data_IF_867717101430
#
_entry.id   IF_867717101430
#
_cell.length_a   1.000
_cell.length_b   1.000
_cell.length_c   1.000
_cell.angle_alpha   90.00
_cell.angle_beta   90.00
_cell.angle_gamma   90.00
#
_symmetry.space_group_name_H-M   'P 1'
#
loop_
_entity.id
_entity.type
_entity.pdbx_description
1 polymer ?
#
# COMPACT_ATOMS: atom_id res chain seq x y z
N UNK A 1 -4.85 -1.35 27.63
CA UNK A 1 -5.63 0.60 28.34
C UNK A 1 -4.59 1.22 27.18
N UNK A 2 -5.99 1.54 26.34
CA UNK A 2 -5.82 2.22 25.33
C UNK A 2 -6.03 3.93 25.30
N UNK A 3 -5.41 5.44 25.89
CA UNK A 3 -5.41 6.23 25.69
C UNK A 3 -5.46 6.75 24.16
N UNK A 4 -6.90 7.28 24.57
CA UNK A 4 -6.63 7.87 22.83
C UNK A 4 -6.05 9.61 22.99
N UNK A 5 -5.21 10.32 21.93
CA UNK A 5 -4.80 11.31 22.21
C UNK A 5 -5.05 11.98 20.85
N UNK A 6 -6.43 12.29 20.60
CA UNK A 6 -6.98 13.16 19.54
C UNK A 6 -7.56 14.42 20.01
N UNK A 7 -7.30 15.19 20.20
CA UNK A 7 -7.82 16.62 19.90
C UNK A 7 -6.62 17.55 20.14
N UNK A 8 -6.32 18.71 19.09
CA UNK A 8 -6.38 19.90 19.01
C UNK A 8 -4.93 20.22 17.92
N UNK A 9 -5.71 20.30 17.13
CA UNK A 9 -4.31 20.41 15.83
C UNK A 9 -5.98 20.87 14.31
N UNK A 10 -7.20 22.13 14.78
CA UNK A 10 -7.90 22.24 13.47
C UNK A 10 -8.08 23.69 13.84
N UNK A 11 -7.66 24.87 14.47
CA UNK A 11 -7.34 25.63 13.86
C UNK A 11 -5.96 26.34 13.63
N UNK A 12 -6.22 26.48 12.46
CA UNK A 12 -5.83 27.67 11.19
C UNK A 12 -5.49 27.33 10.02
N UNK A 13 -6.19 28.21 9.15
CA UNK A 13 -5.90 29.29 7.88
C UNK A 13 -7.53 28.76 7.10
N UNK A 14 -7.80 30.32 7.98
CA UNK A 14 -8.95 30.78 6.95
C UNK A 14 -8.00 31.78 6.30
N UNK A 15 -7.18 31.94 5.28
CA UNK A 15 -6.74 32.94 4.22
C UNK A 15 -8.06 33.45 3.58
N UNK A 16 -8.46 34.39 2.74
CA UNK A 16 -9.46 34.54 2.16
C UNK A 16 -8.98 35.03 0.98
N UNK A 17 -9.86 34.34 -0.11
CA UNK A 17 -9.78 35.00 -1.64
C UNK A 17 -8.59 35.07 -2.59
N UNK A 18 -8.84 33.92 -3.15
CA UNK A 18 -8.20 34.14 -4.58
C UNK A 18 -9.13 33.40 -5.73
N UNK A 19 -9.60 34.01 -6.82
CA UNK A 19 -10.34 33.95 -7.82
C UNK A 19 -10.73 32.19 -7.83
N UNK A 20 -11.77 31.98 -7.63
CA UNK A 20 -12.04 30.43 -7.55
C UNK A 20 -12.54 30.00 -9.08
N UNK A 21 -11.04 29.45 -9.25
CA UNK A 21 -10.43 28.69 -10.54
C UNK A 21 -11.90 27.28 -10.48
N UNK A 22 -12.67 27.25 -11.60
CA UNK A 22 -13.50 26.09 -11.52
C UNK A 22 -12.67 24.57 -11.34
N UNK A 23 -12.84 23.77 -10.31
CA UNK A 23 -11.89 22.99 -9.94
C UNK A 23 -12.42 21.87 -11.05
N UNK A 24 -11.38 21.17 -12.22
CA UNK A 24 -11.70 20.05 -13.08
C UNK A 24 -11.32 19.08 -12.53
N UNK A 25 -12.09 18.35 -12.24
CA UNK A 25 -12.01 16.71 -11.26
C UNK A 25 -11.66 15.93 -12.33
N UNK A 26 -11.67 15.80 -13.43
CA UNK A 26 -10.92 15.21 -14.82
C UNK A 26 -9.90 14.67 -14.24
N UNK A 27 -9.59 13.21 -14.52
CA UNK A 27 -8.00 13.43 -14.56
C UNK A 27 -6.97 13.80 -15.50
N UNK A 28 -5.56 14.37 -14.59
CA UNK A 28 -4.33 14.72 -16.05
C UNK A 28 -3.49 14.26 -15.81
N UNK A 29 -2.63 14.97 -17.01
CA UNK A 29 -1.08 14.29 -17.23
C UNK A 29 -0.24 15.12 -16.04
N UNK A 30 -0.25 14.49 -14.91
CA UNK A 30 0.68 14.89 -13.58
C UNK A 30 1.52 13.80 -13.19
N UNK A 31 2.73 14.30 -12.11
CA UNK A 31 3.15 13.77 -11.66
C UNK A 31 2.87 14.09 -10.05
N UNK A 32 3.21 13.13 -9.24
CA UNK A 32 2.85 13.32 -7.93
C UNK A 32 4.05 12.38 -7.06
N UNK A 33 4.39 13.22 -6.27
CA UNK A 33 5.69 12.40 -4.58
C UNK A 33 4.80 12.63 -3.58
N UNK A 34 4.51 11.64 -2.97
CA UNK A 34 4.10 11.61 -1.88
C UNK A 34 4.84 11.33 -0.71
N UNK A 35 4.88 11.37 0.73
CA UNK A 35 5.46 10.91 2.05
C UNK A 35 4.13 10.42 2.74
N UNK A 36 4.31 9.04 3.29
CA UNK A 36 3.36 8.16 4.27
C UNK A 36 4.11 7.87 5.75
N UNK A 37 4.09 8.43 6.70
CA UNK A 37 3.80 7.62 7.69
C UNK A 37 2.49 6.76 8.20
N UNK A 38 3.24 5.98 8.78
CA UNK A 38 2.29 4.98 8.64
C UNK A 38 2.51 3.61 9.94
N UNK A 39 1.66 3.07 11.05
CA UNK A 39 1.56 1.72 11.88
C UNK A 39 1.40 0.51 10.99
N UNK A 40 2.50 -0.23 10.85
CA UNK A 40 2.51 -1.19 10.07
C UNK A 40 2.07 -2.78 11.37
N UNK A 41 1.49 -3.61 10.81
CA UNK A 41 1.26 -4.93 11.52
C UNK A 41 1.19 -6.05 10.87
N UNK A 42 2.00 -6.83 10.71
CA UNK A 42 2.25 -8.98 9.91
C UNK A 42 1.79 -9.77 11.38
N UNK A 43 0.88 -10.72 10.95
CA UNK A 43 0.77 -11.84 11.78
C UNK A 43 0.50 -12.95 11.24
N UNK A 44 1.25 -14.07 11.45
CA UNK A 44 0.78 -15.35 11.17
C UNK A 44 0.00 -15.71 12.99
N UNK A 45 -1.45 -16.68 12.43
CA UNK A 45 -2.09 -16.34 13.86
C UNK A 45 -1.54 -18.06 14.47
N UNK A 46 -1.37 -17.25 15.83
CA UNK A 46 -0.50 -18.91 16.42
C UNK A 46 1.31 -19.16 16.58
N UNK A 47 2.01 -17.88 15.49
CA UNK A 47 3.11 -18.63 14.83
C UNK A 47 4.18 -17.34 15.39
N UNK A 48 3.65 -15.79 14.97
CA UNK A 48 4.07 -14.72 14.90
C UNK A 48 3.97 -13.59 14.58
N UNK A 49 4.31 -12.72 15.14
CA UNK A 49 3.94 -11.19 14.46
C UNK A 49 5.26 -10.50 14.58
N UNK A 50 4.26 -9.14 13.48
CA UNK A 50 5.82 -8.21 13.28
C UNK A 50 4.54 -6.94 13.55
N UNK A 51 5.64 -5.85 14.03
CA UNK A 51 5.20 -4.63 14.37
C UNK A 51 5.75 -3.36 13.89
N UNK A 52 5.47 -2.45 13.05
CA UNK A 52 6.62 -1.44 12.85
C UNK A 52 5.89 -0.06 12.55
N UNK A 53 6.52 1.18 12.60
CA UNK A 53 6.69 2.20 12.11
C UNK A 53 6.81 2.56 10.83
N UNK A 54 6.38 2.80 9.78
CA UNK A 54 6.95 2.89 8.44
C UNK A 54 7.25 4.72 8.01
N UNK A 55 8.30 4.51 7.06
CA UNK A 55 8.32 5.63 6.28
C UNK A 55 8.08 5.58 4.75
N UNK A 56 7.17 5.92 4.00
CA UNK A 56 7.37 5.65 2.68
C UNK A 56 7.20 6.88 1.74
N UNK A 57 7.93 6.07 0.24
CA UNK A 57 8.17 7.55 -0.69
C UNK A 57 7.04 7.03 -1.54
N UNK A 58 6.37 7.77 -2.20
CA UNK A 58 5.65 7.48 -3.48
C UNK A 58 5.85 8.12 -4.76
N UNK A 59 5.85 7.68 -5.48
CA UNK A 59 6.03 8.30 -7.02
C UNK A 59 4.56 7.78 -7.86
N UNK A 60 3.94 9.01 -8.65
CA UNK A 60 2.97 8.51 -9.50
C UNK A 60 2.97 8.86 -10.62
N UNK A 61 2.80 8.99 -11.72
CA UNK A 61 2.37 9.17 -12.92
C UNK A 61 1.10 9.09 -13.46
N UNK A 62 0.37 9.86 -14.06
CA UNK A 62 -1.07 9.84 -14.45
C UNK A 62 -1.08 10.37 -15.96
N UNK A 63 -1.36 9.74 -16.70
CA UNK A 63 -1.15 10.32 -18.40
C UNK A 63 -2.67 10.17 -18.87
N UNK A 64 -3.29 11.66 -18.64
CA UNK A 64 -4.68 11.55 -19.42
C UNK A 64 -5.30 11.39 -20.69
N UNK A 65 -5.57 10.01 -21.50
CA UNK A 65 -6.08 9.92 -22.94
C UNK A 65 -7.12 10.90 -23.30
N UNK A 66 -6.77 11.84 -23.95
CA UNK A 66 -8.10 12.00 -24.59
C UNK A 66 -7.86 11.31 -26.26
N UNK A 67 -9.82 10.76 -26.04
CA UNK A 67 -10.21 9.78 -27.18
C UNK A 67 -11.21 10.76 -28.37
N UNK A 68 -10.77 9.96 -29.25
CA UNK A 68 -11.55 10.66 -29.71
C UNK A 68 -13.11 9.89 -30.25
N UNK A 69 -13.12 8.69 -29.43
CA UNK A 69 -14.10 7.08 -29.72
C UNK A 69 -14.97 7.98 -28.45
N UNK A 70 -14.88 8.17 -27.45
CA UNK A 70 -15.59 8.74 -25.92
C UNK A 70 -16.71 10.35 -26.29
N UNK A 71 -17.68 9.96 -25.32
CA UNK A 71 -18.31 11.24 -24.84
C UNK A 71 -17.42 12.13 -24.63
N UNK A 72 -17.95 13.93 -24.71
CA UNK A 72 -17.39 14.55 -24.03
C UNK A 72 -17.04 14.56 -22.53
N UNK A 73 -17.80 13.77 -22.10
CA UNK A 73 -18.34 13.71 -20.34
C UNK A 73 -17.02 12.25 -19.70
N UNK A 74 -16.61 11.65 -20.43
CA UNK A 74 -15.83 10.38 -20.63
C UNK A 74 -14.56 10.94 -21.00
N UNK A 75 -13.17 10.27 -20.18
CA UNK A 75 -11.77 10.58 -20.76
C UNK A 75 -11.00 9.14 -20.00
N UNK A 76 -10.09 8.27 -20.60
CA UNK A 76 -8.93 7.53 -20.00
C UNK A 76 -8.04 8.20 -19.15
N UNK A 77 -7.44 7.05 -18.68
CA UNK A 77 -6.71 7.67 -18.13
C UNK A 77 -5.39 6.34 -17.68
N UNK A 78 -3.91 6.49 -17.84
CA UNK A 78 -3.01 5.45 -17.33
C UNK A 78 -2.36 5.90 -16.62
N UNK A 79 -2.24 5.15 -15.55
CA UNK A 79 -1.44 5.29 -14.06
C UNK A 79 -0.16 3.88 -13.74
N UNK A 80 0.76 5.54 -13.62
CA UNK A 80 2.33 4.06 -13.25
C UNK A 80 2.26 4.74 -11.76
N UNK A 81 2.59 3.68 -10.83
CA UNK A 81 2.50 4.10 -9.22
C UNK A 81 4.03 2.76 -8.87
N UNK A 82 4.69 3.82 -7.98
CA UNK A 82 6.31 3.10 -7.39
C UNK A 82 5.73 3.77 -5.97
N UNK A 83 5.71 2.76 -5.10
CA UNK A 83 6.21 3.21 -3.74
C UNK A 83 6.97 2.11 -3.34
N UNK A 84 7.86 2.61 -2.07
CA UNK A 84 8.63 2.20 -1.36
C UNK A 84 8.33 2.58 -0.18
N UNK A 85 8.65 1.51 0.98
CA UNK A 85 8.04 1.74 2.49
C UNK A 85 9.27 1.07 3.47
N UNK A 86 9.75 1.65 4.36
CA UNK A 86 11.07 1.08 5.39
C UNK A 86 11.02 1.41 6.67
N UNK A 87 10.81 0.66 7.66
CA UNK A 87 10.66 0.71 8.61
C UNK A 87 11.71 -0.13 9.99
N UNK A 88 11.58 -0.14 10.95
CA UNK A 88 12.21 -1.72 12.03
C UNK A 88 10.81 -2.36 13.07
N UNK A 89 10.99 -3.66 12.45
CA UNK A 89 10.02 -4.15 13.35
C UNK A 89 10.35 -4.57 14.81
N UNK A 90 9.61 -4.96 15.60
CA UNK A 90 9.29 -5.51 16.62
C UNK A 90 8.75 -6.96 16.44
N UNK A 91 9.64 -8.00 16.33
CA UNK A 91 9.10 -9.43 16.28
C UNK A 91 9.25 -9.97 17.22
N UNK A 92 7.72 -11.06 17.88
CA UNK A 92 7.26 -11.94 18.27
C UNK A 92 6.88 -13.02 17.75
N UNK A 93 7.42 -14.45 18.73
CA UNK A 93 6.61 -15.83 18.40
C UNK A 93 6.73 -16.09 19.84
N UNK A 94 5.71 -17.40 19.55
CA UNK A 94 6.08 -17.97 21.42
C UNK A 94 6.70 -19.11 21.06
N UNK A 95 7.70 -19.52 19.78
CA UNK A 95 8.66 -20.64 19.73
C UNK A 95 9.98 -19.81 19.80
N UNK A 96 10.35 -19.00 19.08
CA UNK A 96 11.57 -18.06 19.02
C UNK A 96 11.41 -17.05 20.01
N UNK A 97 10.96 -16.84 20.29
CA UNK A 97 10.89 -15.36 21.43
C UNK A 97 10.95 -14.20 20.70
N UNK A 98 11.53 -12.66 21.15
CA UNK A 98 11.83 -12.11 20.81
C UNK A 98 12.60 -11.64 20.14
N UNK A 99 12.82 -10.44 19.49
CA UNK A 99 13.37 -9.37 18.18
C UNK A 99 13.47 -8.15 18.35
N UNK A 100 13.84 -7.29 19.03
CA UNK A 100 13.74 -6.07 18.24
C UNK A 100 14.37 -5.27 17.09
N UNK A 101 13.29 -4.29 16.56
CA UNK A 101 14.34 -3.57 15.91
C UNK A 101 14.72 -4.37 14.65
N UNK A 102 14.24 -5.34 13.81
CA UNK A 102 14.68 -5.91 12.66
C UNK A 102 14.27 -5.24 11.46
N UNK A 103 15.52 -4.86 10.36
CA UNK A 103 14.96 -4.67 9.15
C UNK A 103 13.88 -5.04 8.40
N UNK A 104 12.79 -4.19 8.04
CA UNK A 104 11.68 -4.57 7.29
C UNK A 104 11.19 -3.77 6.38
N UNK A 105 11.00 -3.74 4.74
CA UNK A 105 10.99 -3.04 4.22
C UNK A 105 9.94 -3.48 3.11
N UNK A 106 8.94 -3.04 2.30
CA UNK A 106 9.14 -3.51 0.43
C UNK A 106 8.62 -2.11 -0.18
N UNK A 107 8.67 -3.02 -1.24
CA UNK A 107 8.43 -2.01 -2.52
C UNK A 107 7.49 -2.86 -3.36
N UNK A 108 6.43 -1.74 -3.84
CA UNK A 108 5.49 -1.83 -5.03
C UNK A 108 5.41 -1.29 -6.28
N UNK A 109 5.12 -1.91 -7.09
CA UNK A 109 4.82 -0.94 -8.62
C UNK A 109 3.18 -1.57 -9.15
N UNK A 110 2.73 -0.21 -10.01
CA UNK A 110 1.47 -0.77 -10.23
C UNK A 110 1.65 -0.18 -11.65
N UNK A 111 0.46 -0.83 -12.74
CA UNK A 111 0.19 -0.51 -13.90
C UNK A 111 -1.46 -0.06 -13.95
N UNK A 112 -1.94 0.87 -14.33
CA UNK A 112 -3.54 0.90 -13.78
C UNK A 112 -4.26 1.64 -15.28
N UNK A 113 -5.26 1.25 -15.33
CA UNK A 113 -6.20 1.85 -16.32
C UNK A 113 -6.96 2.41 -16.00
N UNK A 114 -8.11 2.92 -16.45
CA UNK A 114 -9.57 3.95 -15.59
C UNK A 114 -9.86 4.48 -16.70
N UNK A 115 -11.24 5.00 -16.41
CA UNK A 115 -12.12 5.80 -16.79
C UNK A 115 -12.63 6.71 -16.24
N UNK A 116 -12.50 7.96 -16.40
CA UNK A 116 -13.46 9.21 -15.84
C UNK A 116 -14.78 9.44 -16.52
N UNK A 117 -15.87 9.14 -15.20
CA UNK A 117 -17.22 9.52 -15.33
C UNK A 117 -17.52 10.70 -14.99
N UNK A 118 -17.68 11.79 -15.13
CA UNK A 118 -17.70 13.54 -14.94
C UNK A 118 -19.54 13.66 -14.95
N UNK A 119 -20.25 13.89 -13.83
CA UNK A 119 -20.96 13.92 -13.23
C UNK A 119 -21.37 15.46 -12.65
N UNK A 120 -20.26 16.40 -13.55
CA UNK A 120 -20.14 17.74 -12.90
C UNK A 120 -19.82 18.32 -11.40
N UNK A 121 -20.57 17.72 -10.34
CA UNK A 121 -20.01 18.06 -9.16
C UNK A 121 -19.10 16.92 -8.49
N UNK A 122 -19.52 15.89 -8.83
CA UNK A 122 -18.66 14.67 -8.55
C UNK A 122 -18.10 14.32 -10.13
N UNK A 123 -16.80 13.03 -9.62
CA UNK A 123 -16.46 11.93 -10.71
C UNK A 123 -16.08 10.89 -10.02
N UNK A 124 -16.78 9.75 -10.98
CA UNK A 124 -16.19 8.13 -10.71
C UNK A 124 -15.41 7.73 -11.49
N UNK A 125 -14.53 7.36 -11.23
CA UNK A 125 -13.33 6.70 -11.52
C UNK A 125 -13.17 5.24 -11.78
N UNK A 126 -13.68 4.18 -12.16
CA UNK A 126 -13.42 2.93 -12.18
C UNK A 126 -12.07 2.57 -12.71
N UNK A 127 -10.77 1.29 -11.82
CA UNK A 127 -9.89 1.17 -12.70
C UNK A 127 -9.67 -0.39 -12.37
N UNK A 128 -9.05 -0.80 -13.30
CA UNK A 128 -8.51 -2.35 -13.09
C UNK A 128 -6.76 -1.66 -13.47
N UNK A 129 -5.86 -2.71 -13.56
CA UNK A 129 -4.44 -3.26 -13.94
C UNK A 129 -3.64 -4.50 -13.09
N UNK A 130 -2.64 -3.76 -12.79
CA UNK A 130 -1.59 -4.90 -12.17
C UNK A 130 -0.20 -4.68 -11.18
N UNK A 131 -0.29 -5.06 -10.32
CA UNK A 131 0.33 -4.93 -9.51
C UNK A 131 1.71 -5.56 -8.97
N UNK A 132 2.75 -5.29 -8.18
CA UNK A 132 3.37 -6.47 -8.09
C UNK A 132 4.56 -5.71 -6.79
N UNK A 133 4.36 -6.67 -6.05
CA UNK A 133 4.77 -6.39 -4.23
C UNK A 133 5.81 -7.21 -3.86
N UNK A 134 7.06 -6.63 -3.43
CA UNK A 134 8.52 -7.59 -2.67
C UNK A 134 7.93 -6.81 -1.39
N UNK A 135 8.34 -7.91 -0.54
CA UNK A 135 8.47 -7.87 0.98
C UNK A 135 9.82 -7.92 1.87
N UNK A 136 10.13 -7.33 2.44
CA UNK A 136 11.47 -7.79 2.98
C UNK A 136 11.07 -8.19 4.44
N UNK A 137 11.55 -8.72 5.12
CA UNK A 137 12.30 -9.51 6.58
C UNK A 137 13.53 -9.42 6.92
N UNK A 138 14.33 -8.94 7.48
CA UNK A 138 15.36 -9.48 7.91
C UNK A 138 15.33 -9.95 9.79
N UNK A 139 15.18 -11.66 9.87
CA UNK A 139 15.05 -11.91 11.36
C UNK A 139 16.66 -12.42 11.45
N UNK A 140 17.63 -12.20 10.96
CA UNK A 140 18.59 -12.87 11.41
C UNK A 140 19.25 -11.81 12.84
N UNK A 141 19.66 -12.36 13.64
CA UNK A 141 20.69 -12.03 14.85
C UNK A 141 22.19 -12.80 14.75
N UNK A 142 22.92 -11.35 16.27
CA UNK A 142 23.97 -11.94 16.39
C UNK A 142 24.38 -13.21 17.32
N UNK A 143 23.27 -13.25 17.96
CA UNK A 143 23.60 -14.29 19.09
C UNK A 143 22.44 -15.38 18.73
N UNK A 144 23.49 -16.71 18.28
CA UNK A 144 22.89 -18.34 17.95
C UNK A 144 21.75 -18.57 18.30
N UNK A 145 21.09 -17.32 17.68
CA UNK A 145 19.32 -17.83 17.67
C UNK A 145 19.36 -17.93 15.52
N UNK A 146 18.38 -18.73 15.54
CA UNK A 146 18.58 -19.09 14.09
C UNK A 146 17.25 -18.64 13.47
N UNK A 147 17.84 -17.37 13.11
CA UNK A 147 16.58 -16.11 12.40
C UNK A 147 17.12 -15.89 10.80
N UNK A 148 16.18 -15.90 10.53
CA UNK A 148 16.94 -15.83 8.76
C UNK A 148 16.11 -14.56 7.87
N UNK A 149 16.54 -14.33 6.59
CA UNK A 149 15.40 -13.64 5.97
C UNK A 149 14.42 -14.26 4.99
N UNK A 150 13.35 -13.28 4.80
CA UNK A 150 12.01 -13.67 4.32
C UNK A 150 11.68 -12.55 3.45
N UNK A 151 11.50 -13.25 2.22
CA UNK A 151 10.99 -12.44 1.06
C UNK A 151 9.56 -13.11 0.25
N UNK A 152 8.83 -12.30 0.18
CA UNK A 152 7.49 -12.61 -0.24
C UNK A 152 7.50 -11.35 -1.51
N UNK A 153 6.92 -12.36 -2.31
CA UNK A 153 6.31 -11.67 -3.98
C UNK A 153 5.45 -12.23 -4.00
N UNK A 154 4.65 -10.72 -4.91
CA UNK A 154 3.35 -11.08 -4.46
C UNK A 154 2.61 -10.30 -6.22
N UNK A 155 2.36 -10.96 -7.45
CA UNK A 155 1.65 -10.23 -8.46
C UNK A 155 0.04 -10.18 -8.27
N UNK A 156 -0.23 -9.19 -8.12
CA UNK A 156 -1.72 -8.60 -8.19
C UNK A 156 -2.63 -8.40 -9.11
N UNK A 157 -4.21 -8.35 -9.04
CA UNK A 157 -4.90 -7.84 -10.09
C UNK A 157 -5.50 -6.90 -9.11
N UNK A 158 -5.20 -5.16 -9.38
CA UNK A 158 -6.18 -4.42 -8.56
C UNK A 158 -7.33 -4.26 -9.07
N UNK A 159 -8.17 -4.14 -8.44
CA UNK A 159 -9.64 -3.30 -9.26
C UNK A 159 -10.42 -2.50 -8.39
N UNK A 160 -10.34 -1.29 -8.82
CA UNK A 160 -10.68 0.00 -7.64
C UNK A 160 -11.83 1.23 -8.72
N UNK A 161 -12.30 2.01 -7.19
CA UNK A 161 -12.96 3.04 -7.68
C UNK A 161 -12.40 4.31 -7.36
N UNK A 162 -12.07 5.23 -7.63
CA UNK A 162 -11.87 6.51 -6.74
C UNK A 162 -13.51 7.55 -7.10
N UNK A 163 -13.77 7.54 -6.38
CA UNK A 163 -14.15 9.20 -6.10
C UNK A 163 -13.92 10.38 -5.66
N UNK A 164 -14.18 11.63 -6.96
CA UNK A 164 -13.66 12.93 -6.62
C UNK A 164 -14.55 13.64 -5.86
N UNK A 165 -14.88 14.46 -5.24
CA UNK A 165 -15.64 15.58 -5.20
C UNK A 165 -15.71 16.99 -4.85
N UNK A 166 -15.83 18.12 -5.30
CA UNK A 166 -15.66 19.49 -4.94
C UNK A 166 -16.18 19.83 -4.02
N UNK A 167 -15.39 20.45 -2.89
CA UNK A 167 -15.94 21.16 -1.49
C UNK A 167 -15.35 22.54 -1.47
N UNK A 168 -16.49 23.28 -0.90
CA UNK A 168 -16.43 24.52 -1.40
C UNK A 168 -15.71 25.44 -2.19
N UNK A 169 -15.81 25.31 -3.51
CA UNK A 169 -15.32 25.78 -4.59
C UNK A 169 -13.24 25.46 -4.81
N UNK A 170 -12.55 25.05 -3.54
CA UNK A 170 -11.26 25.14 -3.19
C UNK A 170 -11.06 23.91 -3.12
N UNK A 171 -11.49 23.17 -2.58
CA UNK A 171 -10.66 21.69 -2.12
C UNK A 171 -11.67 20.83 -2.96
N UNK A 172 -10.63 19.50 -3.05
CA UNK A 172 -11.24 18.16 -3.95
C UNK A 172 -10.93 17.17 -2.38
N UNK A 173 -12.06 16.50 -2.52
CA UNK A 173 -11.50 15.23 -1.77
C UNK A 173 -12.18 13.82 -2.88
N UNK A 174 -11.02 13.59 -2.85
CA UNK A 174 -10.53 11.99 -3.33
C UNK A 174 -10.79 11.09 -2.42
N UNK A 175 -11.78 10.25 -2.54
CA UNK A 175 -11.96 8.74 -2.16
C UNK A 175 -11.50 7.68 -3.06
N UNK A 176 -10.42 6.44 -2.74
CA UNK A 176 -10.54 5.22 -3.45
C UNK A 176 -10.41 4.41 -2.60
N UNK A 177 -11.22 3.33 -3.06
CA UNK A 177 -11.33 2.17 -2.89
C UNK A 177 -10.74 0.91 -3.66
N UNK A 178 -10.12 -0.27 -3.59
CA UNK A 178 -9.20 -1.14 -3.97
C UNK A 178 -9.60 -2.47 -3.89
N UNK A 179 -9.57 -3.18 -4.40
CA UNK A 179 -9.56 -4.83 -4.32
C UNK A 179 -8.52 -5.89 -4.55
N UNK A 180 -7.80 -6.03 -4.12
CA UNK A 180 -6.19 -7.03 -4.77
C UNK A 180 -6.66 -8.41 -5.08
N UNK A 181 -6.79 -8.33 -6.03
CA UNK A 181 -6.90 -10.06 -6.40
C UNK A 181 -5.48 -10.85 -6.18
N UNK A 182 -4.89 -12.15 -5.49
CA UNK A 182 -3.63 -12.41 -5.91
C UNK A 182 -3.49 -13.26 -6.97
N UNK A 183 -2.50 -12.73 -7.58
CA UNK A 183 -2.88 -13.92 -8.95
C UNK A 183 -1.69 -15.19 -8.77
N UNK A 184 -0.65 -14.36 -7.93
CA UNK A 184 0.51 -15.60 -8.00
C UNK A 184 1.15 -14.60 -6.30
N UNK A 185 1.29 -16.12 -5.38
CA UNK A 185 2.50 -15.34 -4.23
C UNK A 185 3.27 -16.66 -4.38
N UNK A 186 4.95 -16.14 -3.88
CA UNK A 186 5.78 -16.87 -3.32
C UNK A 186 6.61 -16.36 -2.06
N UNK A 187 6.88 -17.00 -1.37
CA UNK A 187 7.57 -17.21 -0.49
C UNK A 187 8.41 -17.40 -0.15
N UNK A 188 10.25 -16.93 -0.07
CA UNK A 188 11.35 -17.28 0.03
C UNK A 188 11.78 -17.36 1.36
N UNK A 189 12.10 -18.58 1.88
CA UNK A 189 12.65 -18.52 3.64
C UNK A 189 14.27 -19.03 3.31
N UNK A 190 15.18 -17.47 3.51
CA UNK A 190 16.49 -18.12 3.29
C UNK A 190 17.23 -19.25 4.74
N UNK A 191 16.66 -20.19 4.70
CA UNK A 191 16.89 -20.82 6.42
C UNK A 191 18.35 -21.02 6.49
N UNK A 192 19.05 -21.37 5.31
CA UNK A 192 20.72 -20.89 5.45
C UNK A 192 21.50 -20.09 6.38
N UNK A 193 20.72 -19.12 6.11
CA UNK A 193 21.02 -17.82 6.91
C UNK A 193 21.56 -18.03 8.49
N UNK A 194 20.49 -18.70 9.09
CA UNK A 194 19.92 -19.61 10.87
C UNK A 194 21.19 -20.35 10.69
N UNK A 195 21.13 -21.89 9.98
CA UNK A 195 21.59 -23.10 10.17
C UNK A 195 22.13 -23.33 8.32
N UNK A 196 23.43 -22.92 8.28
CA UNK A 196 24.18 -23.58 7.09
C UNK A 196 24.16 -24.86 5.66
N UNK A 197 23.52 -25.67 7.54
CA UNK A 197 23.16 -27.31 6.17
C UNK A 197 21.44 -27.04 6.02
N UNK A 198 21.01 -26.41 6.87
CA UNK A 198 20.05 -26.15 5.87
C UNK A 198 19.76 -25.45 4.25
N UNK A 199 18.56 -25.91 3.34
CA UNK A 199 18.84 -25.79 2.55
C UNK A 199 17.68 -24.22 2.46
N UNK A 200 17.34 -23.14 1.83
CA UNK A 200 16.31 -22.37 1.42
C UNK A 200 15.15 -22.78 0.77
N UNK A 201 14.00 -22.18 1.06
CA UNK A 201 12.97 -23.15 0.63
C UNK A 201 12.18 -21.29 -0.12
N UNK A 202 11.51 -22.24 -1.10
CA UNK A 202 10.81 -20.90 -1.83
C UNK A 202 9.21 -21.90 -2.09
N UNK A 203 8.34 -21.39 -1.58
CA UNK A 203 6.54 -21.26 -1.38
C UNK A 203 5.90 -21.22 -2.25
N UNK A 204 5.31 -21.54 -2.92
CA UNK A 204 3.92 -21.24 -3.34
C UNK A 204 2.97 -20.81 -2.45
N UNK A 205 2.00 -19.16 -2.83
CA UNK A 205 1.01 -19.03 -2.30
C UNK A 205 0.07 -18.37 -3.40
N UNK A 206 -0.95 -19.71 -3.50
CA UNK A 206 -1.53 -19.08 -4.82
C UNK A 206 -2.58 -18.65 -4.65
N UNK A 207 -3.09 -18.27 -2.98
CA UNK A 207 -4.42 -17.60 -2.77
C UNK A 207 -4.43 -16.23 -1.60
N UNK A 208 -4.94 -15.40 -1.60
CA UNK A 208 -5.10 -14.47 -1.21
C UNK A 208 -5.60 -12.84 -1.87
N UNK A 209 -5.94 -12.09 -1.13
CA UNK A 209 -6.88 -10.42 -1.43
C UNK A 209 -5.96 -9.58 -0.70
N UNK A 210 -6.20 -8.71 -1.19
CA UNK A 210 -5.86 -7.45 -0.30
C UNK A 210 -7.36 -5.84 -0.28
N UNK A 211 -6.94 -5.51 0.56
CA UNK A 211 -7.58 -3.88 0.08
C UNK A 211 -7.10 -3.02 0.54
N UNK A 212 -7.19 -1.65 -0.06
CA UNK A 212 -6.54 -0.33 0.12
C UNK A 212 -7.73 1.03 0.05
N UNK A 213 -8.04 1.36 1.07
CA UNK A 213 -8.78 2.29 1.41
C UNK A 213 -7.74 3.75 1.19
N UNK A 214 -8.29 5.37 0.84
CA UNK A 214 -7.86 6.15 1.09
C UNK A 214 -8.71 7.59 0.85
N UNK A 215 -8.27 8.57 1.49
CA UNK A 215 -9.08 9.92 1.76
C UNK A 215 -8.57 10.74 1.45
N UNK A 216 -7.94 11.67 0.21
CA UNK A 216 -7.46 12.61 0.52
C UNK A 216 -8.01 13.72 0.46
N UNK A 217 -7.71 14.85 0.91
CA UNK A 217 -8.45 16.11 0.84
C UNK A 217 -6.81 17.11 0.09
N UNK A 218 -7.55 17.80 -1.29
CA UNK A 218 -6.78 18.51 -2.27
C UNK A 218 -6.86 19.70 -1.97
N UNK A 219 -5.67 20.79 -1.47
CA UNK A 219 -5.41 22.20 -1.73
C UNK A 219 -4.52 22.39 -2.83
N UNK A 220 -4.88 23.57 -3.59
CA UNK A 220 -3.93 23.61 -5.01
C UNK A 220 -3.30 22.76 -5.44
N UNK A 221 -1.80 22.31 -5.19
CA UNK A 221 -1.35 21.28 -5.71
C UNK A 221 -0.18 19.98 -4.60
N UNK A 222 -1.11 20.24 -3.57
CA UNK A 222 -1.05 19.43 -2.20
C UNK A 222 -2.05 18.47 -1.53
N UNK A 223 -2.07 17.48 -1.31
CA UNK A 223 -3.21 16.60 -1.19
C UNK A 223 -2.25 16.10 0.23
N UNK A 224 -3.68 15.67 1.29
CA UNK A 224 -3.45 15.41 2.34
C UNK A 224 -4.32 14.17 3.49
N UNK A 225 -3.95 12.99 3.83
CA UNK A 225 -5.05 12.45 4.06
C UNK A 225 -4.58 10.87 4.65
N UNK A 226 -5.62 10.31 5.08
CA UNK A 226 -5.40 8.81 5.78
C UNK A 226 -5.27 7.68 4.56
N UNK A 227 -4.24 6.56 4.88
CA UNK A 227 -4.44 5.57 3.68
C UNK A 227 -4.32 4.04 4.56
N UNK A 228 -5.33 3.26 4.51
CA UNK A 228 -5.40 2.17 5.00
C UNK A 228 -5.27 0.89 3.66
N UNK A 229 -3.90 -0.07 4.07
CA UNK A 229 -3.39 -1.19 3.74
C UNK A 229 -3.99 -2.23 4.66
N UNK A 230 -4.46 -3.62 3.67
CA UNK A 230 -4.80 -4.90 4.42
C UNK A 230 -4.43 -6.08 3.42
N UNK A 231 -3.91 -7.20 3.60
CA UNK A 231 -3.12 -8.19 2.48
C UNK A 231 -3.90 -9.44 3.86
N UNK A 232 -4.27 -10.81 3.10
CA UNK A 232 -4.42 -11.80 3.85
C UNK A 232 -3.73 -12.63 2.54
N UNK A 233 -2.88 -13.18 2.62
CA UNK A 233 -2.63 -14.30 2.20
C UNK A 233 -2.49 -16.04 2.65
N UNK A 234 -3.81 -16.73 1.85
CA UNK A 234 -3.54 -18.01 2.62
C UNK A 234 -2.50 -18.88 2.51
N UNK A 235 -2.33 -19.70 3.35
CA UNK A 235 -1.53 -20.80 3.53
C UNK A 235 -0.95 -21.50 2.14
N UNK A 236 0.87 -21.40 2.04
CA UNK A 236 1.43 -22.23 1.19
C UNK A 236 1.35 -23.76 0.78
N UNK A 237 1.34 -23.37 -0.03
CA UNK A 237 1.80 -25.44 -0.61
C UNK A 237 2.74 -25.66 0.24
N UNK A 238 2.70 -27.10 0.67
CA UNK A 238 3.97 -27.65 1.36
C UNK A 238 5.02 -27.71 0.13
N UNK A 239 6.13 -27.83 0.52
CA UNK A 239 7.53 -27.85 0.36
C UNK A 239 8.65 -27.73 1.11
N UNK A 240 9.73 -28.16 0.06
CA UNK A 240 10.99 -28.30 0.87
C UNK A 240 11.89 -29.73 1.57
N UNK A 241 12.47 -29.82 1.74
CA UNK A 241 12.96 -31.60 2.90
C UNK A 241 14.19 -30.40 3.97
N UNK A 242 13.24 -30.96 5.10
CA UNK A 242 12.24 -31.61 5.56
C UNK A 242 10.93 -30.45 4.73
N UNK A 243 9.44 -31.35 4.95
CA UNK A 243 8.68 -30.35 4.26
C UNK A 243 8.35 -29.53 5.30
N UNK A 244 7.90 -28.42 5.06
CA UNK A 244 7.75 -27.13 5.59
C UNK A 244 6.34 -26.29 4.88
N UNK A 245 5.60 -25.41 5.20
CA UNK A 245 5.00 -24.28 4.60
C UNK A 245 5.03 -23.55 5.30
N UNK A 246 4.07 -22.24 4.67
CA UNK A 246 4.00 -20.85 5.02
C UNK A 246 2.63 -20.63 5.86
N UNK A 247 2.52 -20.35 6.77
CA UNK A 247 1.32 -20.09 7.40
C UNK A 247 0.44 -18.88 6.56
N UNK A 248 -1.13 -19.18 7.12
CA UNK A 248 -1.99 -18.13 6.82
C UNK A 248 -1.37 -16.84 7.18
N UNK A 249 -1.43 -15.76 6.15
CA UNK A 249 -1.02 -14.12 7.28
C UNK A 249 -1.54 -13.02 6.89
N UNK A 250 -1.87 -12.21 7.97
CA UNK A 250 -2.30 -10.82 7.20
C UNK A 250 -1.42 -10.10 7.83
N UNK A 251 -1.65 -8.81 6.55
CA UNK A 251 -0.63 -7.18 7.17
C UNK A 251 -1.87 -6.30 7.51
N UNK A 252 -1.68 -5.54 8.15
CA UNK A 252 -2.73 -4.01 8.30
C UNK A 252 -1.31 -3.07 8.18
N UNK A 253 -1.82 -1.81 7.07
CA UNK A 253 -0.82 -0.57 7.42
C UNK A 253 -1.98 0.91 7.36
N UNK A 254 -1.54 1.42 8.45
CA UNK A 254 -2.69 2.50 8.61
C UNK A 254 -1.53 3.82 8.56
N UNK A 255 -1.97 4.36 7.72
CA UNK A 255 -1.03 5.93 7.94
C UNK A 255 -1.85 7.29 7.32
N UNK A 256 -0.97 8.08 7.26
CA UNK A 256 -1.54 9.68 6.86
C UNK A 256 0.18 9.96 6.03
N UNK A 257 -0.68 10.04 4.64
CA UNK A 257 -0.07 10.27 3.34
C UNK A 257 0.04 12.02 3.17
N UNK A 258 0.72 12.70 2.63
CA UNK A 258 1.45 13.82 2.15
C UNK A 258 1.77 13.94 0.72
N UNK A 259 1.06 14.59 -0.20
CA UNK A 259 1.37 14.04 -1.75
C UNK A 259 1.28 15.91 -2.18
N UNK A 260 2.42 15.71 -3.25
CA UNK A 260 2.72 16.68 -4.02
C UNK A 260 2.02 16.74 -5.61
N UNK A 261 1.74 17.57 -6.29
CA UNK A 261 1.29 17.66 -7.72
C UNK A 261 2.39 18.34 -8.71
N UNK A 262 2.84 17.98 -9.91
CA UNK A 262 3.42 19.00 -10.42
C UNK A 262 3.24 18.34 -12.13
#
# INVERSE_FOLDING_TARGET
MFKIFFLNCFTLLLAPCAFAQKIDLTSRTENTLALTLSDYKYEEPGYMSLVAKKVAFHFSRTDALKSIWFKPDQSWFLQSDFNYAQGKADYQSPKSGILNATPNWYFESRALIGIDFNMGDYLLAPYIGLGFRYLYNDLRTNDYRQGYRRESNYLSLPVGLTHKIKLLNQYQLTSTGEYLYLIKGLQVSNLSDGNPVAKDVSLAQPRGYGFRLAAMMRFDDWSVGPTLNYWRIEQSEIGGQPPVLEPLNTSYEVGFKFMKHF
#
